data_IF_601887067061
#
_entry.id   IF_601887067061
#
_cell.length_a   1.000
_cell.length_b   1.000
_cell.length_c   1.000
_cell.angle_alpha   90.00
_cell.angle_beta   90.00
_cell.angle_gamma   90.00
#
_symmetry.space_group_name_H-M   'P 1'
#
loop_
_entity.id
_entity.type
_entity.pdbx_description
1 polymer ?
#
# COMPACT_ATOMS: atom_id res chain seq x y z
N UNK A 1 14.29 -13.94 -1.32
CA UNK A 1 14.04 -13.04 -0.59
C UNK A 1 12.67 -11.69 -0.64
N UNK A 2 12.22 -11.83 -0.18
CA UNK A 2 11.22 -10.99 -0.16
C UNK A 2 11.26 -9.44 0.11
N UNK A 3 10.75 -8.66 -0.85
CA UNK A 3 11.34 -7.10 -0.45
C UNK A 3 10.33 -5.92 -0.82
N UNK A 4 9.93 -4.97 -0.36
CA UNK A 4 8.52 -3.90 -0.50
C UNK A 4 9.75 -2.89 -0.99
N UNK A 5 8.69 -1.98 -1.90
CA UNK A 5 9.08 -0.40 -2.11
C UNK A 5 7.37 0.21 -2.25
N UNK A 6 7.75 0.99 -1.47
CA UNK A 6 6.93 2.21 -1.52
C UNK A 6 7.15 3.02 -2.86
N UNK A 7 6.70 3.31 -3.78
CA UNK A 7 6.02 4.04 -5.18
C UNK A 7 5.27 5.13 -5.02
N UNK A 8 4.80 5.89 -4.12
CA UNK A 8 3.80 6.78 -3.85
C UNK A 8 3.58 6.50 -2.73
N UNK A 9 3.31 7.92 -1.95
CA UNK A 9 3.13 8.41 -0.30
C UNK A 9 2.29 9.66 -0.56
N UNK A 10 1.46 9.57 -0.20
CA UNK A 10 0.46 10.59 -0.17
C UNK A 10 -1.22 11.41 1.25
N UNK A 11 -1.28 12.08 2.16
CA UNK A 11 -2.13 11.72 2.84
C UNK A 11 -2.65 13.24 2.70
N UNK A 12 -3.66 13.45 3.67
CA UNK A 12 -4.22 14.80 4.47
C UNK A 12 -5.22 14.40 5.29
N UNK A 13 -5.62 15.78 6.04
CA UNK A 13 -6.41 15.48 7.33
C UNK A 13 -6.39 14.57 8.18
N UNK A 14 -7.36 13.43 8.10
CA UNK A 14 -7.27 11.59 9.00
C UNK A 14 -7.15 10.67 8.36
N UNK A 15 -6.60 11.32 6.76
CA UNK A 15 -6.35 9.51 5.90
C UNK A 15 -5.18 10.02 5.25
N UNK A 16 -4.30 8.48 4.91
CA UNK A 16 -3.25 8.81 4.45
C UNK A 16 -3.24 6.93 3.66
N UNK A 17 -2.10 7.26 2.67
CA UNK A 17 -2.16 5.90 1.68
C UNK A 17 -0.84 5.55 0.97
N UNK A 18 -0.57 4.66 0.71
CA UNK A 18 0.49 4.62 -0.07
C UNK A 18 0.65 3.28 -1.38
N UNK A 19 0.91 3.41 -2.29
CA UNK A 19 1.01 2.66 -3.28
C UNK A 19 2.90 2.02 -3.31
N UNK A 20 2.70 0.36 -2.99
CA UNK A 20 3.44 -0.47 -3.62
C UNK A 20 3.66 -1.38 -4.10
N UNK A 21 4.86 -1.95 -4.42
CA UNK A 21 5.23 -3.08 -5.03
C UNK A 21 6.24 -4.01 -4.23
N UNK A 22 5.50 -5.55 -3.90
CA UNK A 22 6.26 -6.31 -3.09
C UNK A 22 7.43 -7.36 -4.46
N UNK A 23 8.34 -7.31 -4.45
CA UNK A 23 8.94 -7.98 -5.05
C UNK A 23 9.41 -8.92 -4.28
N UNK A 24 8.69 -10.25 -4.86
CA UNK A 24 9.23 -11.98 -4.85
C UNK A 24 9.58 -12.83 -5.29
N UNK A 25 10.11 -13.87 -5.11
CA UNK A 25 11.23 -15.19 -5.97
C UNK A 25 9.75 -15.11 -6.95
N UNK A 26 8.58 -14.77 -6.55
CA UNK A 26 7.33 -15.61 -7.76
C UNK A 26 6.74 -14.37 -8.78
N UNK A 27 7.41 -12.91 -8.33
CA UNK A 27 7.19 -12.09 -9.11
C UNK A 27 6.62 -10.88 -8.76
N UNK A 28 6.61 -9.69 -9.19
CA UNK A 28 6.26 -8.52 -8.22
C UNK A 28 4.31 -8.35 -8.20
N UNK A 29 3.98 -7.97 -7.18
CA UNK A 29 2.40 -7.69 -6.89
C UNK A 29 2.85 -6.42 -6.41
N UNK A 30 1.67 -5.59 -7.29
CA UNK A 30 1.61 -4.15 -6.77
C UNK A 30 0.18 -4.41 -5.74
N UNK A 31 0.34 -3.10 -4.84
CA UNK A 31 -1.03 -3.14 -3.88
C UNK A 31 -1.34 -1.82 -3.60
N UNK A 32 -2.23 -1.13 -2.77
CA UNK A 32 -2.10 0.13 -2.18
C UNK A 32 -3.08 -0.37 -0.50
N UNK A 33 -1.93 0.72 -0.29
CA UNK A 33 -2.47 0.25 1.48
C UNK A 33 -3.19 1.82 2.21
N UNK A 34 -4.17 1.70 2.46
CA UNK A 34 -5.17 2.90 3.25
C UNK A 34 -5.30 2.80 4.56
N UNK A 35 -5.02 4.05 5.24
CA UNK A 35 -4.85 4.33 6.51
C UNK A 35 -5.98 5.00 7.42
N UNK A 36 -6.26 5.39 8.21
CA UNK A 36 -6.92 6.13 8.89
C UNK A 36 -5.49 6.62 9.93
N UNK A 37 -5.80 8.35 10.36
CA UNK A 37 -4.79 8.65 11.14
C UNK A 37 -5.54 9.97 12.56
N UNK A 38 -5.68 9.44 13.65
CA UNK A 38 -6.02 10.26 14.72
C UNK A 38 -5.09 10.46 15.52
N UNK A 39 -4.95 11.54 15.64
CA UNK A 39 -4.09 12.25 17.08
C UNK A 39 -2.88 11.65 16.70
N UNK A 40 -2.03 11.38 15.77
CA UNK A 40 -0.85 11.41 15.37
C UNK A 40 -0.69 10.06 15.27
N UNK A 41 -2.10 9.23 15.65
CA UNK A 41 -1.73 7.69 15.44
C UNK A 41 -2.13 6.71 14.19
N UNK A 42 -1.75 6.08 13.64
CA UNK A 42 -3.19 5.35 12.75
C UNK A 42 -4.09 4.10 13.42
N UNK A 43 -5.06 4.52 12.87
CA UNK A 43 -6.32 3.96 13.99
C UNK A 43 -7.47 3.16 12.86
N UNK A 44 -7.03 3.00 11.68
CA UNK A 44 -7.30 1.60 10.64
C UNK A 44 -6.52 1.85 9.24
N UNK A 45 -6.27 0.55 9.06
CA UNK A 45 -5.29 -0.03 8.12
C UNK A 45 -6.33 -1.20 6.75
N UNK A 46 -5.85 -0.70 5.94
CA UNK A 46 -6.75 -1.68 5.17
C UNK A 46 -5.90 -1.63 3.93
N UNK A 47 -5.37 -3.20 3.37
CA UNK A 47 -4.38 -3.29 2.11
C UNK A 47 -5.36 -3.74 0.92
N UNK A 48 -5.09 -3.19 -0.19
CA UNK A 48 -6.19 -3.55 -1.43
C UNK A 48 -4.66 -4.75 -2.92
N UNK A 49 -4.36 -5.74 -2.97
CA UNK A 49 -3.74 -6.04 -4.13
C UNK A 49 -4.32 -5.36 -5.73
N UNK A 50 -3.73 -4.96 -6.36
CA UNK A 50 -3.95 -4.62 -7.46
C UNK A 50 -4.81 -6.00 -8.31
N UNK A 51 -5.61 -5.54 -9.21
CA UNK A 51 -6.74 -7.20 -10.23
C UNK A 51 -5.36 -7.81 -10.81
N UNK A 52 -5.27 -9.13 -11.24
CA UNK A 52 -4.08 -9.45 -12.03
C UNK A 52 -4.54 -8.53 -13.81
N UNK A 53 -3.86 -8.29 -14.23
CA UNK A 53 -3.81 -8.10 -15.82
C UNK A 53 -4.63 -8.97 -16.66
N UNK A 54 -5.86 -8.34 -17.05
CA UNK A 54 -6.59 -9.39 -17.40
C UNK A 54 -6.05 -10.03 -19.30
N UNK A 55 -5.32 -9.38 -19.43
CA UNK A 55 -4.76 -9.30 -21.62
C UNK A 55 -4.55 -10.53 -21.62
#
# INVERSE_FOLDING_TARGET
QTSFVVREIDGGGDVAWAQWTAKTPAGEIDGCGLYRVRDGLMTYYKDYMNAPDSR
#
